data_IF_003571684278
#
_entry.id   IF_003571684278
#
_cell.length_a   1.000
_cell.length_b   1.000
_cell.length_c   1.000
_cell.angle_alpha   90.00
_cell.angle_beta   90.00
_cell.angle_gamma   90.00
#
_symmetry.space_group_name_H-M   'P 1'
#
loop_
_entity.id
_entity.type
_entity.pdbx_description
1 polymer ?
#
# COMPACT_ATOMS: atom_id res chain seq x y z
N UNK A 1 5.29 -18.00 -20.48
CA UNK A 1 5.44 -16.39 -19.70
C UNK A 1 4.21 -16.05 -19.73
N UNK A 2 3.86 -15.11 -18.90
CA UNK A 2 2.26 -14.26 -18.95
C UNK A 2 3.06 -13.30 -20.22
N UNK A 3 1.78 -13.50 -20.85
CA UNK A 3 1.62 -12.54 -21.99
C UNK A 3 1.57 -10.75 -21.11
N UNK A 4 2.23 -9.86 -21.58
CA UNK A 4 2.17 -8.60 -21.42
C UNK A 4 1.03 -7.66 -22.18
N UNK A 5 0.31 -6.87 -21.54
CA UNK A 5 -0.36 -6.11 -22.15
C UNK A 5 -0.06 -4.54 -23.15
N UNK A 6 -1.00 -4.30 -23.96
CA UNK A 6 -0.68 -3.57 -24.69
C UNK A 6 0.33 -2.12 -23.68
N UNK A 7 2.01 -1.82 -24.55
CA UNK A 7 2.67 -0.41 -23.75
C UNK A 7 2.07 0.87 -23.86
N UNK A 8 2.44 1.38 -22.59
CA UNK A 8 1.64 2.81 -22.36
C UNK A 8 2.65 4.00 -23.27
N UNK A 9 2.23 4.20 -24.02
CA UNK A 9 2.26 5.19 -24.83
C UNK A 9 2.14 7.14 -24.40
N UNK A 10 3.10 7.87 -24.71
CA UNK A 10 3.03 9.29 -24.39
C UNK A 10 3.29 9.13 -23.03
N UNK A 11 2.70 10.48 -22.23
CA UNK A 11 3.18 11.01 -20.72
C UNK A 11 2.37 9.83 -19.27
N UNK A 12 2.80 9.21 -18.79
CA UNK A 12 1.88 8.55 -17.35
C UNK A 12 1.54 8.73 -16.86
N UNK A 13 2.01 10.03 -16.54
CA UNK A 13 1.22 11.33 -15.54
C UNK A 13 -0.35 11.52 -16.11
N UNK A 14 -0.48 11.62 -17.29
CA UNK A 14 -1.54 12.08 -17.84
C UNK A 14 -2.58 11.05 -17.77
N UNK A 15 -2.08 10.23 -18.02
CA UNK A 15 -2.82 8.73 -18.19
C UNK A 15 -3.56 8.06 -16.97
N UNK A 16 -2.40 8.42 -15.77
CA UNK A 16 -2.68 7.48 -14.58
C UNK A 16 -4.17 7.35 -13.81
N UNK A 17 -4.90 8.40 -14.16
CA UNK A 17 -6.31 8.65 -13.31
C UNK A 17 -6.83 7.81 -14.37
N UNK A 18 -6.88 7.09 -15.69
CA UNK A 18 -7.58 6.81 -16.76
C UNK A 18 -7.29 5.17 -16.52
N UNK A 19 -6.50 4.94 -15.48
CA UNK A 19 -5.85 3.63 -15.87
C UNK A 19 -7.34 2.93 -14.43
N UNK A 20 -7.37 1.47 -14.92
CA UNK A 20 -8.27 0.68 -14.05
C UNK A 20 -7.39 0.31 -12.36
N UNK A 21 -8.16 0.06 -11.73
CA UNK A 21 -7.85 0.28 -10.90
C UNK A 21 -6.91 -1.10 -10.18
N UNK A 22 -6.87 -2.36 -10.91
CA UNK A 22 -5.95 -3.30 -10.70
C UNK A 22 -4.97 -2.82 -11.75
N UNK A 23 -4.72 -2.05 -12.32
CA UNK A 23 -3.79 -1.55 -12.99
C UNK A 23 -2.78 -0.23 -12.33
N UNK A 24 -3.56 -0.15 -11.09
CA UNK A 24 -2.99 1.03 -10.08
C UNK A 24 -1.98 0.62 -8.58
N UNK A 25 -0.93 1.00 -8.82
CA UNK A 25 -0.46 0.62 -6.97
C UNK A 25 -1.13 1.68 -6.43
N UNK A 26 -0.98 0.69 -5.05
CA UNK A 26 -1.85 1.13 -3.97
C UNK A 26 -0.51 2.93 -3.52
N UNK A 27 -1.55 3.27 -2.90
CA UNK A 27 -1.31 4.87 -3.00
C UNK A 27 -0.35 4.76 -1.16
N UNK A 28 -0.99 4.04 -0.15
CA UNK A 28 -0.46 4.41 1.15
C UNK A 28 0.47 2.56 1.09
N UNK A 29 0.70 2.41 2.44
CA UNK A 29 1.11 1.52 3.12
C UNK A 29 0.29 0.35 3.87
N UNK A 30 -0.59 0.96 4.05
CA UNK A 30 -1.85 -0.30 4.71
C UNK A 30 -2.54 -0.67 3.35
N UNK A 31 -2.62 0.05 2.25
CA UNK A 31 -3.48 -0.90 1.35
C UNK A 31 -2.58 -1.61 0.70
N UNK A 32 -1.12 -1.19 0.42
CA UNK A 32 -0.19 -2.49 0.24
C UNK A 32 -0.37 -3.71 0.46
N UNK A 33 -0.27 -3.34 1.83
CA UNK A 33 0.06 -4.51 3.25
C UNK A 33 -1.32 -5.57 2.67
N UNK A 34 -2.71 -4.68 3.03
CA UNK A 34 -3.81 -5.80 2.83
C UNK A 34 -3.36 -6.06 1.14
N UNK A 35 -3.31 -5.79 0.08
CA UNK A 35 -2.94 -6.70 -1.20
C UNK A 35 -2.10 -7.50 -0.75
N UNK A 36 -0.85 -7.35 -0.37
CA UNK A 36 0.05 -8.39 0.01
C UNK A 36 -0.01 -9.69 0.66
N UNK A 37 -0.83 -9.72 2.03
CA UNK A 37 -1.60 -10.31 2.99
C UNK A 37 -2.58 -11.56 2.40
N UNK A 38 -3.14 -10.93 1.04
CA UNK A 38 -4.00 -11.49 -0.01
C UNK A 38 -3.59 -12.23 -1.17
N UNK A 39 -2.19 -12.14 -1.24
CA UNK A 39 -1.40 -12.46 -2.20
C UNK A 39 -1.34 -14.20 -2.92
N UNK A 40 -1.80 -14.61 -3.40
CA UNK A 40 -1.34 -16.29 -3.47
C UNK A 40 0.19 -16.46 -4.33
N UNK A 41 0.34 -15.19 -4.87
CA UNK A 41 1.89 -15.14 -5.85
C UNK A 41 3.18 -14.77 -4.79
N UNK A 42 2.61 -14.08 -3.44
CA UNK A 42 3.46 -13.94 -2.64
C UNK A 42 3.85 -15.09 -2.02
N UNK A 43 2.38 -15.55 -1.55
CA UNK A 43 2.87 -17.25 -0.74
C UNK A 43 3.51 -18.06 -1.65
N UNK A 44 3.33 -18.51 -2.98
CA UNK A 44 3.83 -18.96 -3.70
C UNK A 44 5.68 -18.87 -3.92
N UNK A 45 6.18 -17.40 -3.62
CA UNK A 45 7.50 -17.18 -3.84
C UNK A 45 7.87 -17.24 -2.72
N UNK A 46 7.32 -16.37 -1.58
CA UNK A 46 8.03 -16.58 0.09
C UNK A 46 7.73 -17.54 0.76
N UNK A 47 6.31 -17.78 1.06
CA UNK A 47 6.58 -19.02 1.52
C UNK A 47 4.93 -18.39 2.45
N UNK A 48 4.17 -19.00 3.07
CA UNK A 48 2.74 -18.41 4.16
C UNK A 48 3.71 -18.06 5.32
N UNK A 49 4.29 -18.80 5.91
CA UNK A 49 5.06 -17.67 7.21
C UNK A 49 5.72 -16.58 6.80
N UNK A 50 6.18 -16.83 6.37
CA UNK A 50 6.95 -15.14 5.74
C UNK A 50 5.75 -14.39 4.95
N UNK A 51 4.56 -14.12 4.68
CA UNK A 51 3.62 -13.21 4.13
C UNK A 51 3.36 -12.97 5.22
N UNK A 52 2.97 -14.29 6.10
CA UNK A 52 2.40 -13.61 7.93
C UNK A 52 2.85 -12.65 8.56
N UNK A 53 4.24 -13.08 8.82
CA UNK A 53 5.14 -12.29 9.74
C UNK A 53 5.01 -11.05 9.02
N UNK A 54 5.80 -10.66 7.60
CA UNK A 54 6.12 -9.93 7.02
C UNK A 54 4.70 -8.74 6.81
N UNK A 55 3.48 -8.95 6.83
CA UNK A 55 2.56 -8.19 6.89
C UNK A 55 1.62 -7.82 8.00
N UNK A 56 1.81 -8.78 9.25
CA UNK A 56 1.75 -8.34 10.50
C UNK A 56 2.75 -7.41 11.14
N UNK A 57 4.04 -7.40 10.53
CA UNK A 57 5.04 -5.84 10.69
C UNK A 57 4.41 -4.91 10.05
N UNK A 58 3.97 -5.15 9.01
CA UNK A 58 4.08 -3.52 8.19
C UNK A 58 2.50 -3.27 9.14
N UNK A 59 1.46 -4.08 9.28
CA UNK A 59 0.29 -3.19 10.24
C UNK A 59 0.50 -2.88 11.58
N UNK A 60 1.37 -3.54 12.20
CA UNK A 60 2.27 -2.62 12.95
C UNK A 60 2.21 -1.46 12.87
N UNK A 61 3.21 -1.08 12.00
CA UNK A 61 3.63 0.00 11.53
C UNK A 61 2.85 1.29 11.26
N UNK A 62 1.85 0.54 10.11
CA UNK A 62 0.43 1.33 9.82
C UNK A 62 0.00 2.16 11.51
N UNK A 63 -0.33 1.16 12.02
CA UNK A 63 -1.15 1.56 13.53
C UNK A 63 -0.24 2.46 14.21
N UNK A 64 1.00 2.40 14.42
CA UNK A 64 1.99 3.09 15.24
C UNK A 64 1.64 4.69 14.31
N UNK A 65 1.78 4.99 13.18
CA UNK A 65 2.34 5.94 12.43
C UNK A 65 0.42 6.94 13.06
N UNK A 66 -0.44 6.33 12.78
CA UNK A 66 -1.89 6.62 12.37
C UNK A 66 -1.95 7.27 14.70
N UNK A 67 -1.25 6.72 15.23
CA UNK A 67 -1.44 6.47 16.71
C UNK A 67 -1.12 8.13 16.68
N UNK A 68 0.54 8.70 15.97
CA UNK A 68 1.81 9.47 16.73
C UNK A 68 1.02 10.39 15.36
N UNK A 69 0.00 10.29 14.22
CA UNK A 69 -0.66 11.53 13.48
C UNK A 69 -1.68 12.16 14.16
N UNK A 70 -2.43 11.27 15.19
CA UNK A 70 -3.70 11.95 16.48
C UNK A 70 -2.99 12.45 17.24
N UNK A 71 -1.78 12.26 17.99
CA UNK A 71 -1.27 12.66 18.59
C UNK A 71 -0.53 14.63 18.45
N UNK A 72 -0.08 14.13 17.01
CA UNK A 72 0.24 15.61 16.96
C UNK A 72 -0.67 16.66 15.94
N UNK A 73 -1.62 15.98 15.84
CA UNK A 73 -2.96 16.79 15.16
C UNK A 73 -3.06 17.39 16.40
N UNK A 74 -3.58 16.81 17.64
CA UNK A 74 -4.34 17.16 18.84
C UNK A 74 -3.23 18.44 19.46
N UNK A 75 -2.03 18.05 19.34
CA UNK A 75 -1.05 18.84 20.38
C UNK A 75 -0.97 20.39 19.47
N UNK A 76 -1.30 20.52 18.22
CA UNK A 76 -1.51 21.82 17.62
C UNK A 76 -3.28 22.26 17.65
N UNK A 77 -3.73 21.13 17.78
CA UNK A 77 -5.26 22.31 18.37
C UNK A 77 -4.93 22.32 19.78
N UNK A 78 -4.24 22.18 20.23
CA UNK A 78 -4.18 22.90 22.12
C UNK A 78 -3.40 23.88 21.90
N UNK A 79 -2.22 24.07 21.13
CA UNK A 79 -1.28 25.31 20.85
C UNK A 79 -2.14 26.60 19.93
N UNK A 80 -3.18 26.52 19.51
CA UNK A 80 -3.82 27.56 18.38
C UNK A 80 -4.86 28.36 19.41
N UNK A 81 -4.64 28.51 20.92
CA UNK A 81 -5.68 28.88 21.59
C UNK A 81 -5.02 29.75 22.30
#
# INVERSE_FOLDING_TARGET
GLPLGEPVSGNAYEQQDDLAGDRQFATNLSDATRRFARSKVVEQIFGAAFQEHFSASREWEVREYERHVNDWQLTRYFEII
#
